data_IF_524905334163
#
_entry.id   IF_524905334163
#
_cell.length_a   1.000
_cell.length_b   1.000
_cell.length_c   1.000
_cell.angle_alpha   90.00
_cell.angle_beta   90.00
_cell.angle_gamma   90.00
#
_symmetry.space_group_name_H-M   'P 1'
#
loop_
_entity.id
_entity.type
_entity.pdbx_description
1 polymer ?
#
# COMPACT_ATOMS: atom_id res chain seq x y z
N UNK A 1 15.27 -10.47 0.64
CA UNK A 1 14.02 -10.11 -1.08
C UNK A 1 15.28 -10.19 -1.67
N UNK A 2 15.06 -10.08 -3.50
CA UNK A 2 15.70 -9.84 -4.60
C UNK A 2 16.08 -8.51 -4.37
N UNK A 3 17.48 -8.19 -4.67
CA UNK A 3 17.49 -6.80 -4.92
C UNK A 3 16.70 -5.48 -5.00
N UNK A 4 16.02 -5.84 -6.52
CA UNK A 4 15.11 -4.79 -6.73
C UNK A 4 13.86 -4.71 -5.74
N UNK A 5 13.56 -5.90 -5.00
CA UNK A 5 12.12 -5.46 -4.44
C UNK A 5 12.67 -4.82 -3.16
N UNK A 6 14.14 -4.65 -2.77
CA UNK A 6 14.37 -4.35 -1.49
C UNK A 6 14.43 -2.45 -1.85
N UNK A 7 15.13 -2.78 -2.94
CA UNK A 7 15.58 -0.78 -3.29
C UNK A 7 13.58 -0.29 -3.62
N UNK A 8 12.68 -0.85 -3.85
CA UNK A 8 11.20 -0.35 -4.45
C UNK A 8 10.92 0.00 -3.30
N UNK A 9 10.93 -1.35 -2.26
CA UNK A 9 11.16 -0.85 -0.97
C UNK A 9 11.40 0.17 0.10
N UNK A 10 12.38 0.31 -0.25
CA UNK A 10 13.30 1.05 0.46
C UNK A 10 12.98 2.59 -0.49
N UNK A 11 12.96 2.81 -1.51
CA UNK A 11 12.14 3.62 -2.43
C UNK A 11 10.50 4.29 -1.82
N UNK A 12 9.78 3.13 -1.39
CA UNK A 12 8.33 3.40 -0.87
C UNK A 12 8.36 4.42 0.34
N UNK A 13 9.56 3.63 1.64
CA UNK A 13 9.65 4.46 2.91
C UNK A 13 10.18 5.81 2.41
N UNK A 14 11.20 6.13 1.65
CA UNK A 14 11.78 7.64 1.47
C UNK A 14 10.33 8.51 0.78
N UNK A 15 9.71 7.69 0.34
CA UNK A 15 8.57 8.67 -0.83
C UNK A 15 7.13 9.06 0.54
N UNK A 16 6.97 7.61 1.21
CA UNK A 16 6.14 7.97 2.42
C UNK A 16 6.44 9.47 2.97
N UNK A 17 7.69 9.23 3.20
CA UNK A 17 8.48 10.44 3.87
C UNK A 17 8.81 12.24 3.47
N UNK A 18 8.73 11.42 1.86
CA UNK A 18 8.69 12.98 0.84
C UNK A 18 7.06 13.59 0.90
N UNK A 19 6.20 12.64 1.40
CA UNK A 19 5.01 12.68 0.65
C UNK A 19 4.31 13.43 2.06
N UNK A 20 4.78 13.00 3.24
CA UNK A 20 4.34 13.18 4.92
C UNK A 20 4.88 14.80 5.35
N UNK A 21 5.99 15.20 4.70
CA UNK A 21 6.80 16.04 4.68
C UNK A 21 6.21 17.68 3.70
N UNK A 22 5.58 16.99 2.54
CA UNK A 22 4.68 17.96 1.52
C UNK A 22 6.03 18.41 0.86
N UNK A 23 7.11 17.55 0.42
CA UNK A 23 8.08 17.85 -0.46
C UNK A 23 7.92 18.26 -2.10
N UNK A 24 7.96 19.09 -2.44
CA UNK A 24 7.51 19.50 -3.76
C UNK A 24 7.42 17.85 -4.66
N UNK A 25 6.16 17.78 -5.71
CA UNK A 25 6.71 16.56 -5.91
C UNK A 25 6.72 15.05 -5.32
N UNK A 26 6.92 15.23 -3.61
CA UNK A 26 6.65 14.17 -3.18
C UNK A 26 5.53 12.77 -3.11
N UNK A 27 4.14 13.74 -3.51
CA UNK A 27 2.92 13.13 -3.45
C UNK A 27 3.18 11.97 -4.98
N UNK A 28 3.24 12.72 -5.74
CA UNK A 28 3.49 12.11 -7.27
C UNK A 28 4.63 10.79 -7.51
N UNK A 29 5.86 11.12 -6.60
CA UNK A 29 6.72 9.92 -6.24
C UNK A 29 6.51 8.70 -5.34
N UNK A 30 5.21 8.94 -4.15
CA UNK A 30 5.05 8.26 -4.25
C UNK A 30 3.52 7.36 -4.72
N UNK A 31 2.84 7.89 -5.43
CA UNK A 31 2.11 7.53 -6.39
C UNK A 31 2.65 6.35 -7.44
N UNK A 32 3.91 6.92 -7.83
CA UNK A 32 4.84 6.31 -8.83
C UNK A 32 5.46 4.85 -8.21
N UNK A 33 5.82 5.14 -7.21
CA UNK A 33 6.74 3.98 -6.37
C UNK A 33 5.71 2.76 -5.80
N UNK A 34 4.39 3.54 -5.15
CA UNK A 34 3.61 2.35 -4.62
C UNK A 34 3.06 1.92 -5.81
N UNK A 35 2.74 2.20 -7.05
CA UNK A 35 2.16 1.57 -8.37
C UNK A 35 3.52 0.91 -8.95
N UNK A 36 4.55 1.08 -8.67
CA UNK A 36 5.36 0.11 -9.66
C UNK A 36 5.82 -0.84 -8.58
N UNK A 37 5.68 -0.62 -7.06
CA UNK A 37 5.61 -2.10 -6.09
C UNK A 37 4.39 -2.92 -6.66
N UNK A 38 3.83 -2.36 -6.75
CA UNK A 38 2.30 -3.31 -6.71
C UNK A 38 1.97 -3.94 -8.32
N UNK A 39 2.57 -3.30 -8.86
CA UNK A 39 2.67 -3.89 -10.43
C UNK A 39 3.84 -4.89 -10.79
N UNK A 40 4.64 -5.06 -9.60
CA UNK A 40 6.17 -5.78 -9.58
C UNK A 40 5.11 -7.31 -8.90
N UNK A 41 4.27 -7.17 -7.90
CA UNK A 41 3.88 -8.30 -7.11
C UNK A 41 2.83 -8.47 -8.28
N UNK A 42 2.01 -8.05 -9.13
CA UNK A 42 0.70 -8.30 -9.72
C UNK A 42 1.35 -9.04 -10.86
N UNK A 43 2.61 -8.24 -11.93
CA UNK A 43 3.47 -9.28 -12.85
C UNK A 43 4.20 -10.11 -12.53
N UNK A 44 4.84 -9.86 -11.41
CA UNK A 44 6.18 -10.53 -11.58
C UNK A 44 5.71 -11.75 -10.14
N UNK A 45 4.92 -11.41 -9.65
CA UNK A 45 4.91 -12.36 -7.91
C UNK A 45 4.98 -13.78 -8.25
N UNK A 46 4.76 -14.43 -9.58
CA UNK A 46 5.12 -15.76 -9.48
C UNK A 46 6.55 -16.06 -9.51
N UNK A 47 7.11 -15.26 -10.53
CA UNK A 47 8.62 -15.25 -10.72
C UNK A 47 9.85 -14.79 -9.30
N UNK A 48 8.92 -13.71 -8.08
CA UNK A 48 9.54 -13.31 -7.41
C UNK A 48 9.21 -14.51 -6.00
N UNK A 49 8.60 -15.12 -6.20
CA UNK A 49 8.72 -15.86 -4.67
C UNK A 49 9.11 -17.19 -5.59
N UNK A 50 9.08 -17.62 -6.46
CA UNK A 50 9.99 -19.14 -6.57
C UNK A 50 11.69 -19.20 -6.98
N UNK A 51 11.82 -17.74 -6.72
CA UNK A 51 13.64 -17.30 -6.92
C UNK A 51 14.10 -17.41 -8.18
N UNK A 52 13.25 -17.64 -8.83
CA UNK A 52 13.47 -17.35 -10.34
C UNK A 52 14.08 -15.65 -10.88
N UNK A 53 15.27 -16.05 -11.63
CA UNK A 53 15.88 -14.79 -12.04
C UNK A 53 14.95 -14.12 -13.37
N UNK A 54 15.19 -12.62 -13.33
CA UNK A 54 14.16 -12.03 -14.27
C UNK A 54 14.47 -12.38 -15.69
N UNK A 55 16.08 -12.24 -15.87
CA UNK A 55 16.44 -12.81 -17.33
C UNK A 55 16.70 -14.15 -17.60
N UNK A 56 15.80 -15.24 -16.95
CA UNK A 56 15.60 -16.73 -16.97
C UNK A 56 14.24 -16.75 -16.91
N UNK A 57 13.23 -15.93 -17.31
CA UNK A 57 11.70 -16.28 -16.94
C UNK A 57 11.20 -16.35 -18.13
N UNK A 58 11.73 -16.39 -18.89
CA UNK A 58 11.55 -16.74 -20.26
C UNK A 58 12.22 -18.69 -20.54
N UNK A 59 12.98 -18.85 -19.84
CA UNK A 59 13.43 -20.26 -19.89
C UNK A 59 12.72 -21.00 -19.22
N UNK A 60 12.18 -21.90 -20.42
CA UNK A 60 11.04 -23.15 -19.94
C UNK A 60 11.36 -23.89 -19.20
N UNK A 61 12.91 -24.18 -18.88
CA UNK A 61 13.86 -25.35 -17.95
C UNK A 61 13.22 -24.82 -16.47
N UNK A 62 13.36 -23.96 -16.20
CA UNK A 62 13.03 -23.06 -14.73
C UNK A 62 11.94 -23.59 -14.41
N UNK A 63 11.04 -23.95 -14.86
CA UNK A 63 9.33 -24.46 -14.64
C UNK A 63 8.77 -25.79 -14.53
N UNK A 64 9.90 -26.60 -14.97
CA UNK A 64 9.60 -28.25 -15.24
C UNK A 64 9.46 -28.77 -13.63
N UNK A 65 9.88 -27.97 -12.35
CA UNK A 65 9.72 -28.62 -11.19
C UNK A 65 8.66 -27.92 -10.15
N UNK A 66 7.86 -26.98 -10.37
CA UNK A 66 7.31 -26.22 -10.14
C UNK A 66 5.52 -26.79 -9.79
N UNK A 67 5.01 -27.34 -8.90
CA UNK A 67 3.97 -27.94 -9.14
C UNK A 67 2.72 -26.82 -9.14
N UNK A 68 1.58 -27.13 -10.12
CA UNK A 68 0.42 -26.29 -9.89
C UNK A 68 -0.28 -25.62 -8.91
N UNK A 69 -0.17 -26.03 -8.13
CA UNK A 69 -0.56 -25.55 -7.01
C UNK A 69 0.72 -24.56 -6.27
N UNK A 70 1.57 -24.61 -6.57
CA UNK A 70 2.35 -23.66 -5.87
C UNK A 70 2.81 -22.08 -6.93
N UNK A 71 2.20 -22.30 -8.33
CA UNK A 71 1.87 -21.54 -9.58
C UNK A 71 0.75 -20.87 -8.89
N UNK A 72 -0.48 -21.09 -8.46
CA UNK A 72 -1.32 -20.29 -8.20
C UNK A 72 -1.24 -19.81 -6.85
N UNK A 73 -0.64 -20.08 -6.06
CA UNK A 73 -0.69 -19.66 -4.81
C UNK A 73 0.28 -18.41 -4.81
N UNK A 74 1.43 -18.92 -5.68
CA UNK A 74 2.02 -17.24 -6.06
C UNK A 74 1.13 -16.58 -6.40
N UNK A 75 0.60 -16.32 -7.40
CA UNK A 75 -0.19 -15.66 -8.33
C UNK A 75 -1.15 -15.20 -7.41
N UNK A 76 -1.90 -16.16 -6.88
CA UNK A 76 -2.73 -15.52 -5.04
C UNK A 76 -1.93 -14.48 -4.66
N UNK A 77 -0.55 -14.87 -4.10
CA UNK A 77 -0.06 -14.14 -3.31
C UNK A 77 0.46 -12.51 -3.80
N UNK A 78 1.11 -12.81 -4.83
CA UNK A 78 0.76 -11.40 -5.83
C UNK A 78 -0.41 -10.64 -6.07
N UNK A 79 -1.34 -11.18 -6.03
CA UNK A 79 -2.70 -10.69 -6.07
C UNK A 79 -2.80 -9.97 -4.81
N UNK A 80 -2.72 -10.40 -3.73
CA UNK A 80 -2.91 -10.00 -2.33
C UNK A 80 -2.36 -9.04 -2.04
N UNK A 81 -0.97 -9.05 -2.49
CA UNK A 81 0.12 -7.40 -2.10
C UNK A 81 -0.06 -6.42 -2.85
N UNK A 82 -0.58 -7.06 -4.10
CA UNK A 82 -1.03 -5.54 -5.41
C UNK A 82 -2.18 -5.00 -4.44
N UNK A 83 -3.64 -5.63 -4.28
CA UNK A 83 -4.34 -5.30 -4.11
C UNK A 83 -4.32 -3.98 -2.31
N UNK A 84 -3.15 -5.17 -1.94
CA UNK A 84 -3.06 -4.34 -0.34
C UNK A 84 -2.44 -2.77 -0.56
N UNK A 85 -1.23 -2.81 -1.66
CA UNK A 85 -0.40 -1.84 -1.78
C UNK A 85 -1.13 -0.69 -2.65
N UNK A 86 -2.42 -0.84 -3.40
CA UNK A 86 -3.13 0.19 -3.94
C UNK A 86 -4.39 0.51 -2.63
N UNK A 87 -4.53 -0.26 -2.12
CA UNK A 87 -5.42 0.51 -0.82
C UNK A 87 -4.21 1.09 0.32
N UNK A 88 -3.12 1.00 0.30
CA UNK A 88 -2.32 1.83 1.01
C UNK A 88 -2.63 2.85 -0.12
N UNK A 89 -2.17 3.11 -1.38
CA UNK A 89 -2.43 4.40 -1.98
C UNK A 89 -3.66 5.24 -2.01
N UNK A 90 -4.86 4.53 -2.32
CA UNK A 90 -6.04 5.47 -1.64
C UNK A 90 -6.18 5.58 -0.58
N UNK A 91 -5.30 5.19 1.11
CA UNK A 91 -5.30 5.72 2.26
C UNK A 91 -4.64 6.82 2.27
N UNK A 92 -3.15 7.10 1.93
CA UNK A 92 -2.44 7.86 2.24
C UNK A 92 -2.62 9.71 1.31
N UNK A 93 -3.65 8.88 -0.24
CA UNK A 93 -3.82 10.04 -0.69
C UNK A 93 -5.48 10.94 -0.67
N UNK A 94 -5.99 9.57 0.12
CA UNK A 94 -7.41 10.00 1.17
C UNK A 94 -8.42 10.21 -0.34
N UNK A 95 -8.07 9.11 -1.17
CA UNK A 95 -9.26 8.99 -2.29
C UNK A 95 -10.74 8.22 -1.41
N UNK A 96 -11.74 8.58 -2.27
CA UNK A 96 -13.09 8.17 -2.38
C UNK A 96 -13.15 6.56 -1.90
N UNK A 97 -13.80 6.15 -0.80
CA UNK A 97 -13.42 4.71 -0.51
C UNK A 97 -12.17 3.95 -0.24
N UNK A 98 -11.18 5.06 0.36
CA UNK A 98 -10.03 4.39 0.84
C UNK A 98 -10.08 3.21 2.09
N UNK A 99 -11.23 3.20 2.54
CA UNK A 99 -11.48 2.41 3.78
C UNK A 99 -11.51 0.86 3.05
N UNK A 100 -12.95 1.15 2.26
CA UNK A 100 -12.85 -0.25 1.75
C UNK A 100 -11.75 -0.84 0.85
N UNK A 101 -11.01 -0.28 0.34
CA UNK A 101 -9.42 -0.72 -0.43
C UNK A 101 -8.74 -1.64 0.61
N UNK A 102 -8.65 -0.82 1.43
CA UNK A 102 -7.59 -0.85 2.52
C UNK A 102 -8.37 -2.24 3.14
N UNK A 103 -9.14 -2.44 3.63
CA UNK A 103 -9.72 -3.66 3.98
C UNK A 103 -10.06 -4.68 3.22
N UNK A 104 -10.02 -4.36 1.74
CA UNK A 104 -10.07 -5.65 0.78
C UNK A 104 -8.74 -6.41 0.63
N UNK A 105 -8.35 -5.14 0.52
CA UNK A 105 -6.34 -5.58 0.64
C UNK A 105 -5.54 -6.27 1.62
N UNK A 106 -6.05 -5.85 2.89
CA UNK A 106 -6.23 -6.44 4.17
C UNK A 106 -6.37 -7.98 4.16
N UNK A 107 -7.52 -8.17 3.74
CA UNK A 107 -8.36 -9.67 3.71
C UNK A 107 -7.53 -10.40 3.17
N UNK A 108 -7.10 -10.05 1.83
CA UNK A 108 -6.42 -10.67 0.81
C UNK A 108 -5.28 -11.29 1.47
N UNK A 109 -4.75 -10.15 1.91
CA UNK A 109 -3.39 -10.28 2.86
C UNK A 109 -3.12 -11.74 3.54
N UNK A 110 -4.38 -11.55 4.96
CA UNK A 110 -4.91 -12.30 6.16
C UNK A 110 -5.18 -13.83 5.25
N UNK A 111 -5.54 -14.09 4.51
CA UNK A 111 -6.19 -15.21 3.67
C UNK A 111 -5.19 -15.89 2.92
N UNK A 112 -4.10 -15.23 2.56
CA UNK A 112 -2.67 -15.40 2.24
C UNK A 112 -2.07 -16.24 3.04
N UNK A 113 -1.64 -15.62 4.04
CA UNK A 113 -1.15 -15.00 5.26
C UNK A 113 -1.48 -16.50 5.83
N UNK A 114 -2.69 -16.77 6.53
CA UNK A 114 -3.33 -17.94 6.93
C UNK A 114 -3.27 -19.60 6.51
N UNK A 115 -2.76 -19.09 4.82
CA UNK A 115 -2.12 -20.41 3.69
C UNK A 115 -1.02 -20.18 4.03
N UNK A 116 -0.23 -19.48 4.50
CA UNK A 116 1.15 -19.82 4.56
C UNK A 116 1.63 -20.55 5.73
N UNK A 117 0.92 -19.91 7.04
CA UNK A 117 1.13 -20.43 8.23
C UNK A 117 0.68 -21.69 8.30
N UNK A 118 -0.22 -22.22 7.81
CA UNK A 118 -0.68 -24.17 7.79
C UNK A 118 0.48 -24.87 7.25
N UNK A 119 0.81 -24.34 5.85
CA UNK A 119 2.02 -24.38 5.59
C UNK A 119 3.07 -24.67 5.86
N UNK A 120 3.39 -23.73 6.28
CA UNK A 120 4.99 -23.21 7.24
C UNK A 120 5.06 -24.44 8.90
N UNK A 121 3.78 -24.42 8.92
CA UNK A 121 3.93 -25.67 10.26
C UNK A 121 3.86 -26.84 9.77
N UNK A 122 3.41 -27.33 8.40
CA UNK A 122 3.74 -28.76 7.66
C UNK A 122 4.99 -29.27 6.87
N UNK A 123 5.36 -27.97 6.57
CA UNK A 123 6.51 -28.40 5.83
C UNK A 123 7.25 -26.62 5.58
N UNK A 124 8.30 -26.49 5.86
CA UNK A 124 9.06 -25.03 6.31
C UNK A 124 10.08 -24.82 5.17
N UNK A 125 9.45 -24.90 3.71
CA UNK A 125 10.21 -24.41 2.64
C UNK A 125 9.90 -23.07 2.66
N UNK A 126 11.30 -22.54 2.13
CA UNK A 126 11.63 -21.55 1.63
C UNK A 126 10.55 -20.19 1.01
N UNK A 127 9.91 -20.99 0.29
CA UNK A 127 8.92 -20.28 -0.69
C UNK A 127 7.70 -19.50 0.46
N UNK A 128 7.68 -20.53 1.47
CA UNK A 128 5.96 -20.02 2.29
C UNK A 128 6.75 -18.91 3.06
N UNK A 129 7.56 -19.23 3.63
CA UNK A 129 8.41 -18.17 4.75
C UNK A 129 8.89 -17.00 3.79
N UNK A 130 9.02 -16.57 2.82
CA UNK A 130 9.75 -16.00 1.76
C UNK A 130 8.14 -15.04 2.09
N UNK A 131 6.85 -15.40 1.30
CA UNK A 131 5.45 -14.91 0.93
C UNK A 131 5.07 -14.54 2.27
N UNK A 132 4.95 -14.93 3.25
CA UNK A 132 4.96 -14.80 4.78
C UNK A 132 5.40 -13.62 5.54
N UNK A 133 6.53 -13.27 5.34
CA UNK A 133 7.37 -12.30 5.71
C UNK A 133 6.97 -11.06 4.82
N UNK A 134 6.54 -10.65 3.98
CA UNK A 134 6.22 -9.68 3.19
C UNK A 134 4.62 -9.32 3.29
N UNK A 135 3.90 -10.10 3.59
CA UNK A 135 2.59 -10.16 4.03
C UNK A 135 2.81 -9.72 5.62
N UNK A 136 3.29 -10.37 6.48
CA UNK A 136 3.67 -9.09 7.52
C UNK A 136 4.17 -8.29 7.45
N UNK A 137 5.01 -7.82 6.57
CA UNK A 137 5.90 -6.17 6.09
C UNK A 137 4.53 -5.46 6.04
N UNK A 138 4.10 -5.32 4.45
CA UNK A 138 2.71 -4.86 4.43
C UNK A 138 1.44 -4.59 5.05
N UNK A 139 0.74 -6.08 5.78
CA UNK A 139 -0.36 -6.40 6.12
C UNK A 139 -0.41 -5.59 7.86
N UNK A 140 0.77 -5.42 8.42
CA UNK A 140 1.10 -4.36 9.50
C UNK A 140 1.06 -3.12 9.11
N UNK A 141 1.27 -2.55 8.17
CA UNK A 141 1.16 -0.96 7.44
C UNK A 141 -0.58 -0.54 7.26
N UNK A 142 -0.75 -1.96 6.56
CA UNK A 142 -2.68 -1.69 6.39
C UNK A 142 -3.57 -2.12 7.62
N UNK A 143 -2.98 -3.05 8.81
CA UNK A 143 -3.86 -3.30 9.94
C UNK A 143 -3.48 -1.80 10.75
N UNK A 144 -2.65 -1.18 11.14
CA UNK A 144 -2.05 0.06 11.68
C UNK A 144 -3.20 1.25 11.02
N UNK A 145 -3.03 1.54 9.76
CA UNK A 145 -3.95 2.36 9.06
C UNK A 145 -5.40 2.17 8.88
N UNK A 146 -5.87 0.56 9.29
CA UNK A 146 -7.56 0.36 9.22
C UNK A 146 -7.84 0.55 10.79
N UNK A 147 -7.45 0.94 11.56
CA UNK A 147 -7.07 1.23 13.22
C UNK A 147 -6.86 2.48 13.41
N UNK A 148 -6.41 3.34 12.47
CA UNK A 148 -6.35 4.50 12.52
C UNK A 148 -7.15 5.27 12.23
N UNK A 149 -7.62 6.79 12.91
CA UNK A 149 -8.40 7.96 12.28
C UNK A 149 -8.18 8.21 10.79
N UNK A 150 -9.79 8.31 10.38
CA UNK A 150 -9.75 8.64 8.61
C UNK A 150 -9.14 10.03 8.37
N UNK A 151 -8.58 10.97 9.00
CA UNK A 151 -8.01 11.92 9.24
C UNK A 151 -6.51 12.03 9.47
N UNK A 152 -6.05 10.77 10.05
CA UNK A 152 -4.60 10.61 10.85
C UNK A 152 -3.35 10.65 9.64
N UNK A 153 -3.71 10.56 8.19
CA UNK A 153 -3.05 10.98 7.63
C UNK A 153 -2.64 13.34 6.82
N UNK A 154 -3.42 13.11 7.15
CA UNK A 154 -4.22 14.45 6.61
C UNK A 154 -3.68 15.34 7.80
N UNK A 155 -4.04 14.94 9.17
CA UNK A 155 -3.59 15.87 10.40
C UNK A 155 -1.63 15.96 10.58
N UNK A 156 -1.16 14.75 9.81
CA UNK A 156 0.43 14.20 9.82
C UNK A 156 1.17 15.45 9.09
N UNK A 157 0.45 15.09 7.75
CA UNK A 157 0.70 15.97 6.46
C UNK A 157 0.32 17.18 6.41
N UNK A 158 -0.64 18.41 7.18
CA UNK A 158 -0.76 19.58 7.03
C UNK A 158 -1.40 19.84 8.88
N UNK A 159 -0.08 19.77 9.69
CA UNK A 159 -0.38 19.82 11.24
C UNK A 159 -0.01 21.24 11.16
N UNK A 160 0.72 21.88 10.52
CA UNK A 160 1.01 23.28 9.79
C UNK A 160 -0.53 24.13 9.79
N UNK A 161 -1.56 23.68 9.68
CA UNK A 161 -2.37 24.31 8.36
C UNK A 161 -3.62 23.96 9.77
N UNK A 162 -3.92 24.17 10.60
CA UNK A 162 -5.10 23.90 11.89
C UNK A 162 -6.56 24.28 11.40
N UNK A 163 -6.34 25.11 10.89
CA UNK A 163 -7.96 25.87 10.19
C UNK A 163 -8.42 24.58 9.40
N UNK A 164 -7.14 24.31 8.35
CA UNK A 164 -8.04 22.81 7.53
C UNK A 164 -8.38 21.55 7.78
N UNK A 165 -7.36 21.15 9.02
CA UNK A 165 -8.09 20.26 10.14
C UNK A 165 -9.16 20.01 10.79
N UNK A 166 -9.59 21.28 11.32
CA UNK A 166 -10.40 21.54 11.71
C UNK A 166 -12.21 21.70 11.16
N UNK A 167 -11.89 21.94 10.16
CA UNK A 167 -13.02 22.44 9.03
C UNK A 167 -13.13 20.66 8.41
N UNK A 168 -11.99 20.34 8.54
CA UNK A 168 -11.95 19.26 7.48
C UNK A 168 -12.75 18.24 8.86
N UNK A 169 -12.21 18.27 9.91
CA UNK A 169 -12.97 17.05 11.03
C UNK A 169 -14.66 17.34 11.39
N UNK A 170 -14.67 18.77 11.15
CA UNK A 170 -16.22 18.54 11.07
C UNK A 170 -16.89 18.83 10.01
N UNK A 171 -16.81 18.63 9.08
CA UNK A 171 -17.21 18.39 7.98
C UNK A 171 -17.26 16.67 7.74
N UNK A 172 -16.57 15.82 8.22
CA UNK A 172 -16.69 14.86 8.63
C UNK A 172 -17.64 14.02 9.60
N UNK A 173 -17.64 14.93 10.79
CA UNK A 173 -18.69 14.94 11.86
C UNK A 173 -19.94 14.97 11.15
N UNK A 174 -19.93 15.68 10.61
CA UNK A 174 -21.65 16.28 10.09
C UNK A 174 -21.91 16.08 7.72
N UNK A 175 -21.56 14.88 7.49
CA UNK A 175 -21.67 15.07 6.35
C UNK A 175 -22.73 15.60 5.30
N UNK A 176 -24.10 15.13 6.15
CA UNK A 176 -25.13 16.27 5.43
C UNK A 176 -25.43 17.35 5.91
N UNK A 177 -24.09 17.97 6.38
CA UNK A 177 -24.27 19.58 6.41
C UNK A 177 -23.64 20.37 5.26
N UNK A 178 -23.99 20.91 4.13
CA UNK A 178 -23.59 21.77 2.83
C UNK A 178 -22.59 22.56 3.59
N UNK A 179 -23.03 23.07 4.54
CA UNK A 179 -22.14 24.84 4.86
C UNK A 179 -21.07 23.90 5.66
N UNK A 180 -20.99 22.98 6.15
CA UNK A 180 -19.33 22.00 6.59
C UNK A 180 -18.81 21.67 5.37
N UNK A 181 -19.22 21.34 4.69
CA UNK A 181 -18.83 21.08 3.75
C UNK A 181 -17.89 21.50 2.86
N UNK A 182 -18.71 23.18 2.50
CA UNK A 182 -17.83 24.44 1.86
C UNK A 182 -17.03 24.71 2.25
N UNK A 183 -17.30 25.03 4.02
CA UNK A 183 -16.22 24.99 4.64
C UNK A 183 -14.96 24.82 4.84
N UNK A 184 -14.57 23.35 4.66
CA UNK A 184 -13.81 22.52 4.46
C UNK A 184 -13.04 22.37 3.12
N UNK A 185 -13.89 22.75 2.12
CA UNK A 185 -13.45 23.29 1.04
C UNK A 185 -12.70 24.72 0.93
N UNK A 186 -13.56 25.27 0.92
CA UNK A 186 -12.69 26.92 1.32
C UNK A 186 -11.34 26.67 2.09
N UNK A 187 -11.07 26.27 3.67
CA UNK A 187 -10.11 25.70 4.03
C UNK A 187 -8.89 25.73 3.74
N UNK A 188 -9.08 24.29 2.56
CA UNK A 188 -8.25 23.42 1.71
C UNK A 188 -7.65 24.60 0.84
N UNK A 189 -8.43 25.35 -0.09
CA UNK A 189 -8.12 26.56 -1.08
C UNK A 189 -7.03 27.64 -0.91
N UNK A 190 -7.58 27.65 0.76
CA UNK A 190 -6.39 28.65 1.62
C UNK A 190 -5.55 28.27 1.98
N UNK A 191 -5.16 27.16 2.80
CA UNK A 191 -4.10 25.68 2.67
C UNK A 191 -3.27 26.42 1.11
N UNK A 192 -3.44 25.87 0.41
CA UNK A 192 -2.97 25.25 -1.02
C UNK A 192 -2.28 26.91 -1.52
N UNK A 193 -3.26 27.97 -1.24
CA UNK A 193 -2.48 29.16 -1.56
C UNK A 193 -1.48 29.53 -0.51
N UNK A 194 -1.54 29.22 0.47
CA UNK A 194 -0.26 29.69 1.31
C UNK A 194 0.50 28.60 1.19
N UNK A 195 0.62 27.54 0.75
CA UNK A 195 1.64 26.28 0.53
C UNK A 195 2.34 27.13 -0.46
N UNK A 196 1.59 27.70 -1.64
CA UNK A 196 1.87 28.30 -2.63
C UNK A 196 2.91 29.51 -2.94
N UNK A 197 3.22 29.83 -1.50
CA UNK A 197 3.15 31.50 -1.53
C UNK A 197 4.96 31.02 -0.45
N UNK A 198 4.92 30.22 -0.04
CA UNK A 198 6.34 29.55 0.49
C UNK A 198 6.81 28.70 -0.32
#
# INVERSE_FOLDING_TARGET
MKKGELILGALAGVAIVFDLLLIPGGNQFFIVVFLALAMLYLGFGFVLFNGIRLRNMFEKGMYKNISLLRIFGAIGAGLALFMALIGLVFKFQSYPGSFIMLLFGFSAILLVSLVCTIKLYNDSTGFYRGIFSRCIAIGGICLVLLFAPTTLIEEIKYRNYPEYIIALKNAIAAPNNAKLQVEAVVARQKMKQKMAEE
#
